data_IF_666879444093
#
_entry.id   IF_666879444093
#
_cell.length_a   1.000
_cell.length_b   1.000
_cell.length_c   1.000
_cell.angle_alpha   90.00
_cell.angle_beta   90.00
_cell.angle_gamma   90.00
#
_symmetry.space_group_name_H-M   'P 1'
#
loop_
_entity.id
_entity.type
_entity.pdbx_description
1 polymer ?
#
# COMPACT_ATOMS: atom_id res chain seq x y z
N UNK A 1 46.02 61.59 14.74
CA UNK A 1 44.59 60.66 14.05
C UNK A 1 44.55 60.08 15.50
N UNK A 2 43.73 60.80 16.71
CA UNK A 2 43.41 60.01 17.66
C UNK A 2 42.44 58.81 17.45
N UNK A 3 42.26 57.33 17.84
CA UNK A 3 41.44 56.47 17.74
C UNK A 3 40.88 56.43 19.21
N UNK A 4 39.48 57.13 19.63
CA UNK A 4 39.13 56.66 20.63
C UNK A 4 38.17 55.21 20.50
N UNK A 5 38.94 54.14 21.61
CA UNK A 5 38.43 53.18 22.00
C UNK A 5 37.36 53.01 23.18
N UNK A 6 36.21 52.99 22.86
CA UNK A 6 34.72 53.31 24.02
C UNK A 6 34.84 52.02 24.45
N UNK A 7 35.72 51.52 25.08
CA UNK A 7 35.72 49.88 25.88
C UNK A 7 34.42 50.19 27.16
N UNK A 8 33.77 50.53 26.80
CA UNK A 8 32.30 50.20 27.60
C UNK A 8 31.84 48.70 27.98
N UNK A 9 32.76 47.98 29.16
CA UNK A 9 31.97 46.86 29.54
C UNK A 9 30.96 46.74 30.26
N UNK A 10 30.11 45.90 29.95
CA UNK A 10 28.74 45.42 30.77
C UNK A 10 29.01 45.83 32.50
N UNK A 11 28.20 46.21 32.75
CA UNK A 11 28.12 46.70 34.18
C UNK A 11 27.55 45.50 34.94
N UNK A 12 27.76 44.94 36.19
CA UNK A 12 26.96 44.06 37.08
C UNK A 12 26.09 44.32 36.99
N UNK A 13 25.28 45.35 36.95
CA UNK A 13 23.49 45.64 37.54
C UNK A 13 23.15 45.36 35.77
N UNK A 14 23.88 46.03 34.64
CA UNK A 14 23.23 45.52 33.31
C UNK A 14 23.07 44.20 33.32
N UNK A 15 23.88 43.32 33.64
CA UNK A 15 23.95 41.77 33.22
C UNK A 15 22.64 41.26 33.75
N UNK A 16 22.45 41.66 34.92
CA UNK A 16 21.34 40.97 36.09
C UNK A 16 20.07 41.60 35.66
N UNK A 17 20.44 42.62 34.79
CA UNK A 17 18.51 43.28 34.36
C UNK A 17 18.47 42.45 32.95
N UNK A 18 19.64 42.25 32.24
CA UNK A 18 19.28 41.71 30.76
C UNK A 18 19.13 40.02 30.94
N UNK A 19 19.71 39.51 31.92
CA UNK A 19 18.94 37.88 32.23
C UNK A 19 17.21 37.70 32.83
N UNK A 20 17.04 38.78 33.56
CA UNK A 20 15.75 39.05 34.30
C UNK A 20 14.81 39.21 32.82
N UNK A 21 15.40 39.82 31.79
CA UNK A 21 14.54 40.68 30.74
C UNK A 21 14.34 39.65 29.58
N UNK A 22 15.38 38.94 29.93
CA UNK A 22 15.03 37.21 29.11
C UNK A 22 14.48 36.24 29.39
N UNK A 23 14.42 36.08 30.91
CA UNK A 23 13.60 35.44 31.46
C UNK A 23 12.11 35.22 31.50
N UNK A 24 11.46 36.99 31.26
CA UNK A 24 10.24 37.13 31.18
C UNK A 24 10.17 37.03 29.76
N UNK A 25 10.44 37.48 28.91
CA UNK A 25 10.86 37.24 27.85
C UNK A 25 10.20 36.10 26.97
N UNK A 26 11.61 35.04 27.61
CA UNK A 26 11.37 33.18 27.36
C UNK A 26 10.19 32.66 28.51
N UNK A 27 9.41 33.22 29.17
CA UNK A 27 8.31 32.50 29.95
C UNK A 27 7.02 33.18 28.93
N UNK A 28 6.63 34.46 28.30
CA UNK A 28 5.83 34.53 27.59
C UNK A 28 5.65 33.83 26.15
N UNK A 29 6.89 33.56 25.86
CA UNK A 29 6.70 32.93 24.24
C UNK A 29 6.49 31.25 24.80
N UNK A 30 6.90 30.80 25.96
CA UNK A 30 6.46 29.34 26.39
C UNK A 30 4.80 29.73 26.02
N UNK A 31 3.87 30.31 26.80
CA UNK A 31 2.08 30.71 27.06
C UNK A 31 1.95 30.84 25.46
N UNK A 32 2.16 30.97 24.35
CA UNK A 32 2.03 31.33 22.96
C UNK A 32 2.24 30.25 21.95
N UNK A 33 3.35 29.09 22.26
CA UNK A 33 3.12 27.66 21.67
C UNK A 33 2.40 26.60 21.93
N UNK A 34 1.68 26.31 21.06
CA UNK A 34 0.95 24.72 21.25
C UNK A 34 1.97 24.17 20.58
N UNK A 35 2.08 23.13 21.46
CA UNK A 35 3.71 21.81 21.84
C UNK A 35 3.06 21.02 20.85
N UNK A 36 1.45 20.55 20.98
CA UNK A 36 1.02 19.69 20.10
C UNK A 36 1.03 20.07 18.23
N UNK A 37 1.00 21.47 17.92
CA UNK A 37 0.74 22.24 16.52
C UNK A 37 2.34 21.74 16.31
N UNK A 38 2.97 21.83 16.94
CA UNK A 38 4.54 21.53 16.40
C UNK A 38 5.15 20.14 16.17
N UNK A 39 4.22 19.12 16.93
CA UNK A 39 4.12 17.63 17.08
C UNK A 39 3.58 17.30 15.78
N UNK A 40 2.95 17.94 15.71
CA UNK A 40 1.70 17.10 14.62
C UNK A 40 2.06 17.84 13.29
N UNK A 41 3.03 18.92 13.42
CA UNK A 41 3.20 19.34 12.11
C UNK A 41 4.96 18.58 11.45
N UNK A 42 5.81 17.54 12.74
CA UNK A 42 6.38 17.41 12.29
C UNK A 42 6.42 15.68 12.07
N UNK A 43 5.03 15.34 12.37
CA UNK A 43 4.34 13.97 11.83
C UNK A 43 4.77 13.99 10.55
N UNK A 44 3.51 14.86 10.34
CA UNK A 44 2.76 15.13 8.57
C UNK A 44 4.14 15.38 8.10
N UNK A 45 4.70 15.99 8.36
CA UNK A 45 6.01 16.56 7.34
C UNK A 45 6.81 14.67 7.11
N UNK A 46 6.96 14.26 8.05
CA UNK A 46 7.34 12.89 8.04
C UNK A 46 6.77 11.52 7.16
N UNK A 47 5.11 11.74 7.32
CA UNK A 47 4.38 11.10 6.19
C UNK A 47 4.53 11.95 5.01
N UNK A 48 4.95 13.07 4.76
CA UNK A 48 5.43 13.30 2.73
C UNK A 48 6.28 13.01 2.69
N UNK A 49 7.37 12.66 3.30
CA UNK A 49 8.55 11.81 3.00
C UNK A 49 8.34 10.32 2.45
N UNK A 50 7.53 9.64 3.90
CA UNK A 50 7.27 8.45 3.96
C UNK A 50 6.32 8.18 2.61
N UNK A 51 5.43 8.81 2.22
CA UNK A 51 4.27 9.06 1.05
C UNK A 51 5.08 8.88 -0.20
N UNK A 52 6.32 9.74 -0.55
CA UNK A 52 7.35 10.25 -1.91
C UNK A 52 8.33 9.42 -1.28
N UNK A 53 9.02 8.29 -0.69
CA UNK A 53 9.46 7.38 -0.94
C UNK A 53 8.36 6.32 -1.33
N UNK A 54 7.85 5.76 -1.18
CA UNK A 54 6.87 4.42 -1.00
C UNK A 54 6.25 4.74 -2.06
N UNK A 55 5.96 5.89 -3.26
CA UNK A 55 5.62 6.41 -4.36
C UNK A 55 6.67 6.19 -5.36
N UNK A 56 7.86 6.65 -4.83
CA UNK A 56 9.07 6.47 -5.88
C UNK A 56 9.25 5.13 -6.18
N UNK A 57 9.83 4.44 -4.88
CA UNK A 57 10.07 3.01 -4.98
C UNK A 57 8.78 1.96 -5.78
N UNK A 58 7.55 2.32 -5.41
CA UNK A 58 6.39 1.74 -6.82
C UNK A 58 6.56 2.39 -8.20
N UNK A 59 7.36 3.40 -8.39
CA UNK A 59 7.13 3.92 -9.86
C UNK A 59 8.33 3.18 -10.30
N UNK A 60 9.87 3.37 -9.85
CA UNK A 60 10.72 2.44 -10.45
C UNK A 60 10.77 0.94 -10.43
N UNK A 61 9.93 0.70 -9.78
CA UNK A 61 9.08 -0.71 -9.58
C UNK A 61 8.83 -1.67 -10.91
N UNK A 62 7.46 -0.40 -11.14
CA UNK A 62 6.69 -0.42 -12.21
C UNK A 62 7.64 -0.65 -13.45
N UNK A 63 8.70 0.64 -13.72
CA UNK A 63 9.07 1.05 -14.62
C UNK A 63 10.05 -0.51 -15.31
N UNK A 64 10.22 -1.11 -14.27
CA UNK A 64 11.44 -2.29 -14.38
C UNK A 64 10.35 -3.87 -14.79
N UNK A 65 9.45 -3.69 -14.14
CA UNK A 65 8.30 -4.92 -14.60
C UNK A 65 6.70 -4.51 -15.04
N UNK A 66 7.33 -3.92 -16.29
CA UNK A 66 5.94 -3.88 -17.52
C UNK A 66 4.81 -3.36 -17.29
N UNK A 67 4.79 -2.40 -16.30
CA UNK A 67 3.67 -1.61 -15.89
C UNK A 67 2.83 -2.29 -14.78
N UNK A 68 3.59 -3.42 -14.09
CA UNK A 68 3.21 -4.24 -13.25
C UNK A 68 3.12 -4.16 -11.89
N UNK A 69 1.74 -3.43 -11.07
CA UNK A 69 2.35 -3.50 -9.43
C UNK A 69 3.32 -4.14 -8.67
N UNK A 70 3.83 -4.39 -7.80
CA UNK A 70 4.73 -5.56 -6.68
C UNK A 70 3.49 -5.70 -5.53
N UNK A 71 2.14 -5.42 -5.48
CA UNK A 71 1.01 -5.72 -4.79
C UNK A 71 -0.03 -7.43 -5.39
N UNK A 72 0.24 -7.39 -3.66
CA UNK A 72 -0.77 -8.47 -3.75
C UNK A 72 -2.46 -8.52 -3.66
N UNK A 73 -2.97 -8.29 -4.81
CA UNK A 73 -4.58 -7.68 -4.93
C UNK A 73 -4.78 -6.53 -5.73
N UNK A 74 -6.08 -6.23 -5.42
CA UNK A 74 -6.71 -4.73 -6.39
C UNK A 74 -6.37 -3.53 -5.84
N UNK A 75 -5.89 -2.54 -6.99
CA UNK A 75 -6.24 -1.16 -6.45
C UNK A 75 -7.42 -0.85 -7.03
N UNK A 76 -8.36 -0.15 -6.00
CA UNK A 76 -9.41 0.66 -6.13
C UNK A 76 -9.74 1.84 -6.12
N UNK A 77 -10.44 2.53 -6.02
CA UNK A 77 -10.76 4.04 -5.99
C UNK A 77 -10.88 4.02 -4.59
N UNK A 78 -11.02 2.85 -3.78
CA UNK A 78 -11.28 3.31 -2.03
C UNK A 78 -9.93 3.20 -1.68
N UNK A 79 -9.88 3.58 -0.25
CA UNK A 79 -8.60 3.93 0.50
C UNK A 79 -8.01 2.19 0.34
N UNK A 80 -6.99 1.61 0.30
CA UNK A 80 -6.43 0.63 0.43
C UNK A 80 -4.74 0.05 1.29
N UNK A 81 -5.21 0.28 2.56
CA UNK A 81 -4.30 -0.05 3.50
C UNK A 81 -2.85 -0.87 3.20
N UNK A 82 -1.92 -0.64 3.46
CA UNK A 82 -0.57 -1.79 3.31
C UNK A 82 -0.34 -1.90 4.80
N UNK A 83 -0.42 -3.44 4.32
CA UNK A 83 0.14 -4.12 5.59
C UNK A 83 1.30 -5.20 5.23
N UNK A 84 1.79 -5.74 6.30
CA UNK A 84 3.01 -6.49 6.31
C UNK A 84 2.15 -8.23 6.00
N UNK A 85 1.08 -8.36 6.03
CA UNK A 85 0.46 -9.61 6.39
C UNK A 85 -1.07 -9.37 5.94
N UNK A 86 -1.67 -9.99 4.62
CA UNK A 86 -2.83 -9.92 4.39
C UNK A 86 -3.52 -10.67 4.90
N UNK A 87 -4.12 -10.11 5.51
CA UNK A 87 -4.70 -10.65 6.94
C UNK A 87 -6.99 -10.83 6.25
N UNK A 88 -7.40 -11.30 6.68
CA UNK A 88 -8.83 -12.15 6.12
C UNK A 88 -10.12 -10.43 7.06
N UNK A 89 -9.08 -9.70 7.77
CA UNK A 89 -9.80 -8.34 8.55
C UNK A 89 -9.69 -7.24 7.62
N UNK A 90 -10.85 -6.57 7.39
CA UNK A 90 -10.40 -4.91 6.87
C UNK A 90 -9.93 -4.22 7.48
N UNK A 91 -9.41 -3.10 7.20
CA UNK A 91 -8.53 -2.28 7.66
C UNK A 91 -9.48 -0.56 7.75
N UNK A 92 -9.71 0.29 8.28
CA UNK A 92 -9.99 1.54 8.40
C UNK A 92 -9.01 2.80 8.03
N UNK A 93 -9.40 3.59 6.80
CA UNK A 93 -8.40 4.19 6.50
C UNK A 93 -9.28 5.52 6.13
N UNK A 94 -8.64 6.82 6.82
CA UNK A 94 -9.25 7.92 6.20
C UNK A 94 -10.98 7.60 5.31
N UNK A 95 -12.13 7.48 5.86
CA UNK A 95 -13.40 6.91 5.30
C UNK A 95 -13.75 5.54 4.42
N UNK A 96 -12.90 5.09 3.99
CA UNK A 96 -12.99 3.80 3.40
C UNK A 96 -12.46 2.75 4.41
N UNK A 97 -12.94 1.51 4.22
CA UNK A 97 -13.10 0.50 5.22
C UNK A 97 -12.92 -0.96 4.46
N UNK A 98 -11.46 -1.48 3.76
CA UNK A 98 -10.92 -1.94 2.71
C UNK A 98 -10.28 -3.31 3.23
N UNK A 99 -10.05 -4.14 2.49
CA UNK A 99 -9.06 -5.29 2.86
C UNK A 99 -7.34 -4.82 2.94
N UNK A 100 -6.55 -4.73 3.32
CA UNK A 100 -5.23 -4.17 2.95
C UNK A 100 -4.00 -4.51 1.89
N UNK A 101 -3.18 -4.05 1.40
CA UNK A 101 -2.88 -4.82 0.57
C UNK A 101 -0.92 -5.07 0.92
N UNK A 102 -0.91 -6.19 0.36
CA UNK A 102 0.69 -5.98 0.74
C UNK A 102 1.53 -5.89 0.04
N UNK A 103 2.54 -5.56 -0.37
CA UNK A 103 3.75 -5.83 -0.96
C UNK A 103 4.16 -7.17 -1.41
N UNK A 104 4.05 -7.83 -2.46
CA UNK A 104 4.34 -9.30 -2.53
C UNK A 104 5.26 -9.18 -3.46
N UNK A 105 6.54 -9.12 -3.14
CA UNK A 105 8.00 -8.89 -4.55
C UNK A 105 9.55 -8.96 -3.66
N UNK A 106 9.83 -10.32 -3.73
CA UNK A 106 11.67 -10.06 -2.83
C UNK A 106 12.34 -9.07 -3.49
N UNK A 107 12.21 -8.77 -4.86
CA UNK A 107 13.07 -7.74 -5.82
C UNK A 107 12.32 -6.42 -5.17
N UNK A 108 10.88 -6.03 -4.55
CA UNK A 108 10.63 -5.04 -4.13
C UNK A 108 11.69 -4.38 -3.38
N UNK A 109 11.73 -5.40 -1.99
CA UNK A 109 12.72 -4.88 -1.09
C UNK A 109 13.91 -5.06 -0.94
N UNK A 110 14.59 -5.98 -1.73
CA UNK A 110 15.86 -5.76 -1.95
C UNK A 110 16.35 -4.98 -2.44
N UNK A 111 15.78 -4.18 -3.97
CA UNK A 111 15.96 -3.08 -4.63
C UNK A 111 15.39 -1.75 -4.76
N UNK A 112 14.35 -1.41 -4.30
CA UNK A 112 13.39 -0.23 -4.35
C UNK A 112 13.31 0.76 -2.95
N UNK A 113 13.06 -0.32 -1.95
CA UNK A 113 12.70 0.13 -1.08
C UNK A 113 12.67 -0.78 0.06
N UNK A 114 14.06 -0.64 1.29
CA UNK A 114 14.23 -1.88 2.05
C UNK A 114 12.95 -2.41 2.93
N UNK A 115 12.13 -1.46 3.37
CA UNK A 115 11.04 -1.86 4.41
C UNK A 115 9.74 -0.18 4.59
N UNK A 116 9.02 -0.93 4.72
CA UNK A 116 8.07 0.04 4.62
C UNK A 116 7.59 0.51 5.73
N UNK A 117 7.69 2.36 6.05
CA UNK A 117 7.52 2.85 6.57
C UNK A 117 6.45 3.12 7.28
N UNK A 118 6.19 3.12 8.89
CA UNK A 118 5.33 3.17 9.89
C UNK A 118 4.77 4.67 9.98
N UNK A 119 3.48 4.77 9.55
CA UNK A 119 2.99 6.14 10.42
C UNK A 119 2.98 6.34 11.61
N UNK A 120 3.37 7.77 12.24
CA UNK A 120 4.42 7.50 13.64
C UNK A 120 3.11 7.76 14.89
N UNK A 121 1.85 7.60 14.17
CA UNK A 121 0.75 7.22 15.06
C UNK A 121 0.50 6.01 15.42
N UNK A 122 0.86 5.18 14.69
CA UNK A 122 0.69 3.59 15.09
C UNK A 122 1.48 2.81 16.04
N UNK A 123 0.58 1.95 17.04
CA UNK A 123 1.31 1.89 17.99
C UNK A 123 1.59 0.37 17.61
N UNK A 124 1.05 -0.32 16.41
CA UNK A 124 1.23 -1.84 16.07
C UNK A 124 1.82 -1.71 15.04
N UNK A 125 2.04 -3.01 14.60
CA UNK A 125 2.32 -3.50 13.13
C UNK A 125 2.28 -4.19 12.41
N UNK A 126 0.80 -3.94 12.71
CA UNK A 126 -0.28 -4.74 11.68
C UNK A 126 -0.71 -4.12 10.34
N UNK A 127 -0.06 -3.09 10.44
CA UNK A 127 -0.12 -2.56 9.09
C UNK A 127 0.79 -0.74 8.83
N UNK A 128 0.92 -0.54 7.74
CA UNK A 128 1.85 1.00 7.98
C UNK A 128 1.22 1.94 7.97
N UNK A 129 -0.30 2.14 8.25
CA UNK A 129 -0.87 3.59 8.32
C UNK A 129 -0.91 3.99 6.77
N UNK A 130 -0.64 3.88 5.92
CA UNK A 130 -0.23 4.62 4.53
C UNK A 130 -0.76 3.61 3.52
N UNK A 131 -1.78 4.34 2.36
CA UNK A 131 -2.61 3.39 1.64
C UNK A 131 -2.31 3.76 0.16
N UNK A 132 -2.65 2.85 -0.80
CA UNK A 132 -3.10 2.77 -2.16
C UNK A 132 -3.77 3.15 -2.54
N UNK A 133 -4.36 3.85 -4.08
CA UNK A 133 -5.87 3.92 -4.33
C UNK A 133 -5.51 4.45 -5.78
N UNK A 134 -6.33 4.00 -6.37
CA UNK A 134 -6.42 4.78 -8.15
C UNK A 134 -7.45 5.89 -8.02
N UNK A 135 -6.69 6.64 -9.04
CA UNK A 135 -7.74 8.10 -9.09
C UNK A 135 -8.91 7.64 -9.98
N UNK A 136 -9.44 9.04 -10.85
CA UNK A 136 -10.69 8.74 -11.59
C UNK A 136 -10.39 8.51 -13.11
N UNK A 137 -8.27 8.57 -13.32
CA UNK A 137 -7.90 8.95 -14.34
C UNK A 137 -7.14 7.32 -14.04
N UNK A 138 -7.53 6.71 -13.11
CA UNK A 138 -6.35 5.41 -13.32
C UNK A 138 -5.24 5.49 -12.94
N UNK A 139 -4.29 6.54 -12.17
CA UNK A 139 -3.39 6.91 -11.90
C UNK A 139 -3.04 6.42 -10.58
N UNK A 140 -2.02 5.68 -10.01
CA UNK A 140 -1.64 5.48 -8.68
C UNK A 140 -1.85 6.45 -7.68
N UNK A 141 -2.19 6.74 -6.75
CA UNK A 141 -2.22 7.60 -5.64
C UNK A 141 -1.76 6.97 -4.61
N UNK A 142 -0.59 7.30 -3.43
CA UNK A 142 0.01 7.33 -2.27
C UNK A 142 -0.63 8.25 -1.52
N UNK A 143 -0.71 7.61 0.01
CA UNK A 143 -1.36 8.62 0.89
C UNK A 143 -1.24 8.19 2.42
N UNK A 144 -1.36 8.51 3.19
CA UNK A 144 -1.84 8.67 4.64
C UNK A 144 -2.67 8.51 5.29
N UNK A 145 -3.61 7.54 5.86
CA UNK A 145 -4.61 7.39 6.95
C UNK A 145 -5.09 8.37 7.32
N UNK A 146 -4.13 8.97 8.23
CA UNK A 146 -4.00 9.69 9.52
C UNK A 146 -3.27 11.16 8.92
N UNK A 147 -3.95 12.46 9.47
CA UNK A 147 -3.29 13.48 8.97
C UNK A 147 -3.58 14.45 10.39
N UNK A 148 -2.50 15.22 10.95
CA UNK A 148 -2.73 16.10 12.02
C UNK A 148 -3.21 17.16 11.76
N UNK A 149 -3.06 17.82 10.88
CA UNK A 149 -3.61 18.96 9.25
C UNK A 149 -5.26 18.71 9.07
N UNK A 150 -5.66 20.14 8.07
CA UNK A 150 -7.08 19.59 7.61
C UNK A 150 -6.36 19.21 5.87
N UNK A 151 -5.27 19.04 5.70
CA UNK A 151 -4.57 19.05 4.25
C UNK A 151 -4.42 17.11 4.60
N UNK A 152 -4.89 16.34 3.26
CA UNK A 152 -4.60 15.51 2.76
C UNK A 152 -3.13 15.11 2.51
N UNK A 153 -2.34 14.03 2.99
CA UNK A 153 -0.86 13.87 2.69
C UNK A 153 -1.10 13.13 2.12
N UNK A 154 -0.94 13.06 0.48
CA UNK A 154 -1.16 12.14 -0.73
C UNK A 154 -0.20 12.79 -1.82
N UNK A 155 -0.10 11.44 -2.31
CA UNK A 155 1.06 12.37 -4.27
C UNK A 155 0.11 10.79 -4.78
N UNK A 156 -0.29 11.88 -5.98
CA UNK A 156 -0.41 11.22 -7.18
C UNK A 156 0.99 10.43 -7.94
N UNK A 157 1.01 9.24 -8.80
CA UNK A 157 2.14 9.00 -9.68
C UNK A 157 1.90 9.02 -10.97
N UNK A 158 2.84 8.95 -11.43
CA UNK A 158 2.40 8.24 -12.85
C UNK A 158 2.07 7.18 -13.54
N UNK A 159 1.96 6.20 -12.43
CA UNK A 159 2.00 4.57 -12.88
C UNK A 159 0.17 4.91 -12.89
N UNK A 160 -0.13 3.96 -13.96
CA UNK A 160 -1.22 3.62 -14.12
C UNK A 160 -1.92 2.36 -13.99
N UNK A 161 -2.82 2.04 -12.84
CA UNK A 161 -3.55 1.06 -12.57
C UNK A 161 -4.21 0.31 -13.37
N UNK A 162 -4.17 -0.82 -14.56
CA UNK A 162 -4.42 -1.27 -15.89
C UNK A 162 -4.82 -2.58 -15.46
N UNK A 163 -4.69 -3.22 -14.20
CA UNK A 163 -4.92 -4.89 -14.15
C UNK A 163 -6.34 -4.80 -12.67
N UNK A 164 -7.10 -5.54 -13.28
CA UNK A 164 -8.28 -6.23 -12.27
C UNK A 164 -7.35 -6.32 -10.76
N UNK A 165 -6.63 -7.21 -10.90
CA UNK A 165 -5.49 -7.42 -9.62
C UNK A 165 -4.53 -7.57 -10.07
N UNK A 166 -3.42 -7.54 -9.24
CA UNK A 166 -1.63 -7.79 -8.83
C UNK A 166 -1.34 -8.92 -8.21
N UNK A 167 -0.44 -9.71 -8.41
CA UNK A 167 0.39 -10.83 -7.75
C UNK A 167 1.40 -11.57 -8.45
N UNK A 168 2.36 -11.68 -8.08
CA UNK A 168 3.64 -12.54 -8.42
C UNK A 168 4.21 -11.50 -9.76
N UNK A 169 4.13 -10.39 -10.29
CA UNK A 169 4.75 -9.52 -11.23
C UNK A 169 3.48 -9.91 -12.59
N UNK A 170 2.82 -10.74 -12.33
CA UNK A 170 1.70 -10.74 -13.27
C UNK A 170 0.36 -9.50 -12.98
N UNK A 171 -1.26 -9.47 -14.06
CA UNK A 171 -1.59 -9.15 -13.90
C UNK A 171 -3.08 -10.31 -14.01
N UNK A 172 -4.18 -10.25 -12.84
CA UNK A 172 -4.58 -11.09 -12.47
C UNK A 172 -6.42 -10.49 -13.07
N UNK A 173 -6.67 -11.94 -13.42
CA UNK A 173 -8.60 -11.44 -14.07
C UNK A 173 -9.32 -13.28 -13.96
N UNK A 174 -10.40 -12.25 -12.84
CA UNK A 174 -11.53 -13.65 -12.49
C UNK A 174 -12.07 -13.86 -14.12
N UNK A 175 -12.58 -15.10 -14.31
CA UNK A 175 -13.06 -14.97 -15.43
C UNK A 175 -14.87 -15.05 -15.23
N UNK A 176 -14.99 -14.42 -16.07
CA UNK A 176 -17.06 -13.92 -16.32
C UNK A 176 -18.16 -15.02 -15.92
N UNK A 177 -17.50 -16.31 -16.17
CA UNK A 177 -18.31 -17.38 -16.53
C UNK A 177 -17.40 -18.46 -15.57
N UNK A 178 -18.35 -20.02 -15.32
CA UNK A 178 -17.69 -21.01 -14.82
C UNK A 178 -17.31 -21.68 -16.37
N UNK A 179 -15.97 -22.43 -16.26
CA UNK A 179 -15.69 -23.65 -17.28
C UNK A 179 -14.45 -22.33 -18.15
N UNK A 180 -14.44 -21.26 -17.81
CA UNK A 180 -13.94 -20.15 -19.03
C UNK A 180 -12.16 -20.99 -19.01
N UNK A 181 -11.94 -20.72 -20.40
CA UNK A 181 -10.36 -20.98 -20.43
C UNK A 181 -9.79 -19.88 -20.15
N UNK A 182 -8.18 -19.82 -19.27
CA UNK A 182 -7.41 -18.73 -18.93
C UNK A 182 -7.01 -17.87 -20.36
N UNK A 183 -6.69 -19.06 -21.02
CA UNK A 183 -6.40 -18.00 -22.67
C UNK A 183 -7.30 -16.90 -23.52
N UNK A 184 -8.64 -17.82 -23.05
CA UNK A 184 -9.78 -16.61 -23.41
C UNK A 184 -10.05 -15.54 -22.59
N UNK A 185 -9.97 -15.54 -21.05
CA UNK A 185 -10.16 -14.36 -20.46
C UNK A 185 -9.20 -13.69 -20.47
N UNK A 186 -7.64 -13.82 -20.41
CA UNK A 186 -6.38 -13.13 -21.18
C UNK A 186 -6.61 -12.29 -22.51
N UNK A 187 -7.13 -12.97 -23.21
CA UNK A 187 -7.69 -12.56 -24.95
C UNK A 187 -8.47 -11.29 -24.69
N UNK A 188 -9.42 -11.32 -23.87
CA UNK A 188 -10.14 -10.07 -23.31
C UNK A 188 -9.79 -8.85 -22.94
N UNK A 189 -8.98 -9.10 -22.47
CA UNK A 189 -7.70 -7.70 -21.72
C UNK A 189 -6.31 -7.56 -22.89
N UNK A 190 -6.35 -8.19 -23.84
CA UNK A 190 -5.48 -7.81 -25.52
C UNK A 190 -3.70 -8.51 -24.65
N UNK A 191 -4.52 -9.42 -23.61
CA UNK A 191 -2.97 -9.67 -23.07
C UNK A 191 -2.69 -11.54 -23.34
N UNK A 192 -1.84 -11.96 -22.93
CA UNK A 192 -1.43 -13.81 -23.42
C UNK A 192 -1.47 -14.24 -21.62
N UNK A 193 -2.07 -15.52 -21.39
CA UNK A 193 -1.97 -16.05 -20.12
C UNK A 193 -0.45 -16.52 -20.19
N UNK A 194 -0.14 -16.64 -18.71
CA UNK A 194 1.12 -17.05 -18.24
C UNK A 194 1.10 -18.72 -17.66
N UNK A 195 1.61 -18.97 -18.53
CA UNK A 195 1.74 -20.90 -17.69
C UNK A 195 2.44 -20.77 -16.70
N UNK A 196 2.38 -21.39 -15.54
CA UNK A 196 2.60 -21.48 -14.29
C UNK A 196 2.82 -20.41 -13.57
N UNK A 197 2.40 -19.14 -13.14
CA UNK A 197 2.70 -17.92 -12.94
C UNK A 197 2.36 -18.61 -11.33
N UNK A 198 3.32 -17.96 -10.93
CA UNK A 198 3.50 -17.43 -9.15
C UNK A 198 3.02 -15.83 -8.79
N UNK A 199 2.33 -16.15 -7.32
CA UNK A 199 1.49 -15.35 -6.96
C UNK A 199 2.23 -14.35 -6.04
N UNK A 200 3.35 -14.53 -5.56
CA UNK A 200 4.77 -14.15 -5.40
C UNK A 200 5.75 -15.14 -4.95
N UNK A 201 7.21 -14.72 -5.01
CA UNK A 201 8.22 -15.09 -4.80
C UNK A 201 8.22 -15.14 -2.47
N UNK A 202 7.59 -14.65 -1.92
CA UNK A 202 7.92 -14.43 -0.58
C UNK A 202 6.32 -14.49 0.12
N UNK A 203 5.40 -14.96 -0.83
CA UNK A 203 4.24 -15.68 -0.05
C UNK A 203 4.63 -17.20 -0.28
N UNK A 204 5.21 -17.61 0.92
CA UNK A 204 5.31 -18.86 1.04
C UNK A 204 4.11 -20.01 0.24
N UNK A 205 4.56 -20.78 -0.52
CA UNK A 205 3.53 -21.50 -1.18
C UNK A 205 2.93 -22.32 -0.38
N UNK A 206 2.59 -21.92 0.56
CA UNK A 206 1.28 -22.41 1.44
C UNK A 206 -0.02 -21.72 1.31
N UNK A 207 -0.34 -21.33 0.41
CA UNK A 207 -2.19 -21.02 -0.14
C UNK A 207 -2.00 -19.85 0.21
N UNK A 208 -1.68 -19.07 1.13
CA UNK A 208 -2.27 -18.06 1.84
C UNK A 208 -2.36 -16.56 0.66
N UNK A 209 -1.64 -16.72 -0.31
CA UNK A 209 -1.59 -15.95 -1.28
C UNK A 209 -2.83 -15.83 -1.89
N UNK A 210 -3.16 -17.29 -2.67
CA UNK A 210 -4.13 -17.51 -3.24
C UNK A 210 -5.50 -17.19 -2.87
N UNK A 211 -5.67 -17.61 -1.00
CA UNK A 211 -7.02 -17.32 -0.47
C UNK A 211 -7.27 -15.87 -0.50
N UNK A 212 -6.15 -14.85 -0.34
CA UNK A 212 -6.46 -13.33 -0.43
C UNK A 212 -6.65 -12.91 -1.23
N UNK A 213 -5.90 -12.94 -3.06
CA UNK A 213 -6.43 -12.36 -4.31
C UNK A 213 -6.94 -13.22 -4.49
N UNK A 214 -8.09 -14.74 -4.09
CA UNK A 214 -9.51 -14.82 -4.53
C UNK A 214 -10.60 -14.09 -3.78
N UNK A 215 -10.38 -14.06 -2.90
CA UNK A 215 -10.95 -12.99 -1.96
C UNK A 215 -11.03 -11.51 -2.24
N UNK A 216 -10.41 -11.07 -2.45
CA UNK A 216 -9.95 -9.64 -3.16
C UNK A 216 -10.88 -9.48 -4.86
N UNK A 217 -10.81 -10.06 -5.53
CA UNK A 217 -11.44 -9.92 -6.95
C UNK A 217 -12.81 -10.74 -6.94
N UNK A 218 -13.54 -11.62 -5.90
CA UNK A 218 -14.35 -12.10 -6.20
C UNK A 218 -15.99 -11.43 -5.57
N UNK A 219 -15.67 -10.19 -5.94
CA UNK A 219 -16.93 -8.59 -5.31
C UNK A 219 -18.28 -9.60 -5.41
N UNK A 220 -18.50 -9.71 -4.11
CA UNK A 220 -20.08 -9.64 -3.51
C UNK A 220 -21.05 -10.66 -4.54
N UNK A 221 -20.26 -11.80 -4.96
CA UNK A 221 -21.20 -12.93 -5.90
C UNK A 221 -20.28 -14.36 -5.28
N UNK A 222 -19.03 -13.98 -4.74
CA UNK A 222 -18.51 -15.30 -4.42
C UNK A 222 -17.88 -15.64 -3.01
N UNK A 223 -17.81 -14.45 -2.27
CA UNK A 223 -16.68 -14.08 -1.08
C UNK A 223 -16.07 -15.07 -0.73
N UNK A 224 -14.97 -15.38 -0.63
CA UNK A 224 -14.22 -16.50 0.57
C UNK A 224 -14.47 -16.81 1.43
N UNK A 225 -15.83 -16.69 2.03
CA UNK A 225 -16.23 -16.45 3.07
C UNK A 225 -15.84 -18.05 4.40
N UNK A 226 -16.00 -18.98 3.92
CA UNK A 226 -15.46 -20.01 4.55
C UNK A 226 -14.04 -20.48 4.23
N UNK A 227 -13.51 -19.33 3.88
CA UNK A 227 -12.06 -19.68 3.69
C UNK A 227 -11.58 -20.28 2.33
N UNK A 228 -10.37 -21.12 1.84
CA UNK A 228 -9.57 -21.38 1.01
C UNK A 228 -9.34 -23.05 1.03
N UNK A 229 -9.75 -23.59 0.15
CA UNK A 229 -9.76 -25.31 0.18
C UNK A 229 -8.63 -25.51 -0.84
N UNK A 230 -7.34 -26.65 -0.90
CA UNK A 230 -7.21 -27.11 -1.96
C UNK A 230 -7.67 -27.72 -2.32
N UNK A 231 -7.60 -28.27 -4.07
CA UNK A 231 -8.13 -28.90 -4.87
C UNK A 231 -7.30 -29.34 -5.92
N UNK A 232 -8.07 -30.70 -6.33
CA UNK A 232 -6.89 -31.99 -6.93
C UNK A 232 -7.17 -31.29 -8.62
N UNK A 233 -8.31 -30.21 -8.72
CA UNK A 233 -8.87 -30.23 -9.79
C UNK A 233 -8.52 -28.95 -10.44
N UNK A 234 -8.31 -28.91 -11.48
CA UNK A 234 -7.94 -28.04 -12.52
C UNK A 234 -8.18 -26.16 -12.42
N UNK A 235 -8.53 -26.02 -11.56
CA UNK A 235 -8.82 -24.16 -11.44
C UNK A 235 -8.42 -23.81 -9.79
N UNK A 236 -7.26 -22.70 -10.05
CA UNK A 236 -7.43 -21.87 -9.25
C UNK A 236 -8.74 -20.60 -9.54
N UNK A 237 -9.05 -20.59 -8.49
CA UNK A 237 -10.86 -19.70 -8.92
C UNK A 237 -11.80 -20.14 -7.14
N UNK A 238 -13.33 -19.80 -8.02
CA UNK A 238 -13.77 -19.27 -7.31
C UNK A 238 -14.82 -20.46 -7.64
N UNK A 239 -15.53 -21.35 -6.46
CA UNK A 239 -16.37 -22.34 -7.01
C UNK A 239 -17.99 -21.98 -6.97
N UNK A 240 -18.65 -22.14 -8.20
CA UNK A 240 -19.77 -21.63 -8.95
C UNK A 240 -21.25 -21.80 -7.84
N UNK A 241 -21.50 -20.56 -7.15
CA UNK A 241 -22.54 -20.45 -6.24
C UNK A 241 -22.22 -20.93 -4.77
N UNK A 242 -21.06 -21.31 -4.46
CA UNK A 242 -20.38 -21.27 -3.00
C UNK A 242 -19.39 -20.45 -2.51
N UNK A 243 -19.72 -19.89 -1.17
CA UNK A 243 -18.66 -18.72 -0.98
C UNK A 243 -17.49 -19.50 -0.36
N UNK A 244 -17.13 -20.56 -1.21
CA UNK A 244 -15.88 -21.21 -1.21
C UNK A 244 -14.62 -21.13 -2.10
N UNK A 245 -13.71 -20.51 -1.77
CA UNK A 245 -12.05 -20.58 -2.71
C UNK A 245 -11.64 -21.64 -2.58
N UNK A 246 -11.11 -21.84 -4.39
CA UNK A 246 -10.38 -23.43 -4.06
C UNK A 246 -8.73 -22.66 -5.23
N UNK A 247 -8.00 -23.30 -4.62
CA UNK A 247 -6.58 -23.05 -5.26
C UNK A 247 -5.61 -25.03 -5.39
N UNK A 248 -4.58 -24.67 -6.12
CA UNK A 248 -3.81 -25.66 -5.98
C UNK A 248 -2.17 -25.42 -6.02
N UNK A 249 -1.61 -26.65 -5.21
CA UNK A 249 -0.31 -26.37 -5.11
C UNK A 249 0.30 -26.63 -6.28
N UNK A 250 0.20 -27.03 -7.49
CA UNK A 250 1.09 -27.21 -8.91
C UNK A 250 0.15 -26.00 -9.88
N UNK A 251 1.36 -25.78 -10.28
CA UNK A 251 1.22 -24.75 -11.56
C UNK A 251 0.37 -24.40 -12.19
N UNK A 252 -0.54 -23.23 -12.41
CA UNK A 252 -1.55 -23.00 -13.39
C UNK A 252 -1.26 -23.31 -14.73
N UNK A 253 -2.36 -23.83 -15.15
CA UNK A 253 -2.43 -24.66 -16.76
C UNK A 253 -3.47 -23.38 -17.55
N UNK A 254 -3.17 -22.86 -18.40
CA UNK A 254 -3.89 -21.83 -19.14
C UNK A 254 -4.75 -22.48 -19.92
N UNK A 255 -4.85 -23.70 -20.83
CA UNK A 255 -6.15 -24.44 -21.51
C UNK A 255 -7.19 -24.97 -20.40
N UNK A 256 -6.91 -25.16 -19.12
CA UNK A 256 -7.56 -25.50 -18.46
C UNK A 256 -8.71 -24.54 -17.66
N UNK A 257 -9.43 -26.13 -17.77
CA UNK A 257 -11.28 -25.40 -17.53
C UNK A 257 -11.84 -26.49 -16.50
N UNK A 258 -13.05 -25.97 -15.69
CA UNK A 258 -13.67 -26.62 -15.23
C UNK A 258 -15.53 -26.12 -14.87
N UNK A 259 -16.11 -26.10 -14.93
CA UNK A 259 -17.73 -26.14 -14.94
C UNK A 259 -18.39 -25.47 -13.81
N UNK A 260 -17.59 -26.09 -12.71
CA UNK A 260 -17.73 -25.31 -11.31
C UNK A 260 -17.17 -24.51 -10.81
N UNK A 261 -16.25 -23.94 -11.40
CA UNK A 261 -15.22 -22.99 -11.09
C UNK A 261 -15.10 -21.32 -12.07
N UNK A 262 -15.17 -20.67 -11.47
CA UNK A 262 -14.37 -19.17 -12.02
C UNK A 262 -12.90 -19.26 -11.89
N UNK A 263 -12.50 -19.29 -12.90
CA UNK A 263 -10.79 -19.21 -12.83
C UNK A 263 -10.39 -18.34 -12.66
N UNK A 264 -9.37 -17.98 -11.89
CA UNK A 264 -8.50 -17.31 -11.46
C UNK A 264 -7.09 -16.62 -12.54
N UNK A 265 -7.34 -16.26 -13.40
CA UNK A 265 -6.15 -15.95 -14.64
C UNK A 265 -4.48 -14.86 -14.42
N UNK A 266 -3.59 -15.43 -14.47
CA UNK A 266 -2.80 -14.94 -14.74
C UNK A 266 -2.39 -14.07 -16.26
N UNK A 267 -2.14 -12.79 -16.57
CA UNK A 267 -2.06 -12.50 -17.90
C UNK A 267 -0.79 -11.38 -18.15
N UNK A 268 0.13 -11.44 -19.20
CA UNK A 268 0.81 -10.17 -19.49
C UNK A 268 0.49 -9.76 -20.89
#
# INVERSE_FOLDING_TARGET
>A
MKKVSDNRGLTLIGLIMVVLLIAVLSAAVLIWIDPGAIVGSAEDNKREQDVLAIATAISEYVNDHNGVLPVLGSVTTEKKTLCFEQGASTISCGGSTEYCLRIAHEDFYNKYLRELPIDPDKTNNTDTGYYLQKDSNGFLVVGACSVTGSSAVAKTTSVKVTCDAYAGGHCWYLSASAGSHCDAVCATQNKVCVEKAQYASDVDSGGTGFCALNRDLADNQLICGSGCAVTTADSPGNYNGASTCVYREYPLVCDSKNVNYFNLCPCE
#
